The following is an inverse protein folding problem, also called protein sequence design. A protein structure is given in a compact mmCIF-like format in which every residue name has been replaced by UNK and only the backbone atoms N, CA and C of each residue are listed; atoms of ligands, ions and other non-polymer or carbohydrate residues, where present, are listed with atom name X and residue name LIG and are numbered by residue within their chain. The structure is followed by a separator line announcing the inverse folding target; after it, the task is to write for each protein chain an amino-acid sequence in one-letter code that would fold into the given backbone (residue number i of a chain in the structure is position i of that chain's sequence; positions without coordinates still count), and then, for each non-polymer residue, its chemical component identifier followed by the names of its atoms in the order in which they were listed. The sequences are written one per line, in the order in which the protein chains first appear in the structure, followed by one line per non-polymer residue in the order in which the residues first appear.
data_IF_143481195484
#
_entry.id   IF_143481195484
#
_cell.length_a   1.000
_cell.length_b   1.000
_cell.length_c   1.000
_cell.angle_alpha   90.00
_cell.angle_beta   90.00
_cell.angle_gamma   90.00
#
_symmetry.space_group_name_H-M   'P 1'
#
loop_
_entity.id
_entity.type
_entity.pdbx_description
1 polymer ?
#
# COMPACT_ATOMS: atom_id res chain seq x y z
N UNK A 1 -2.45 33.02 14.14
CA UNK A 1 -1.25 32.32 13.26
C UNK A 1 -0.85 30.86 14.05
N UNK A 2 -0.67 30.43 15.09
CA UNK A 2 -0.06 29.04 15.24
C UNK A 2 -1.23 28.17 15.00
N UNK A 3 -2.52 28.34 15.31
CA UNK A 3 -3.67 27.56 14.46
C UNK A 3 -3.13 26.65 13.21
N UNK A 4 -3.39 27.96 12.21
CA UNK A 4 -3.20 27.49 10.62
C UNK A 4 -2.19 26.81 10.19
N UNK A 5 -0.76 27.43 11.09
CA UNK A 5 0.44 26.75 10.63
C UNK A 5 0.46 25.40 11.17
N UNK A 6 0.11 24.98 12.45
CA UNK A 6 0.16 23.93 12.49
C UNK A 6 -1.15 22.86 11.67
N UNK A 7 -1.83 23.41 11.24
CA UNK A 7 -3.01 23.28 10.11
C UNK A 7 -2.64 22.38 8.84
N UNK A 8 -1.42 23.62 8.86
CA UNK A 8 -0.71 23.17 7.39
C UNK A 8 0.51 22.21 7.28
N UNK A 9 0.86 22.22 8.87
CA UNK A 9 2.16 21.28 8.82
C UNK A 9 1.32 19.68 8.90
N UNK A 10 0.38 19.46 9.69
CA UNK A 10 -0.84 18.12 9.77
C UNK A 10 -1.05 17.79 8.04
N UNK A 11 -1.52 18.71 7.77
CA UNK A 11 -1.99 18.41 6.39
C UNK A 11 -1.03 17.83 5.10
N UNK A 12 0.18 18.78 5.39
CA UNK A 12 1.21 18.09 4.71
C UNK A 12 1.55 16.41 4.88
N UNK A 13 1.80 16.61 6.03
CA UNK A 13 2.31 14.88 6.71
C UNK A 13 1.27 14.33 6.05
N UNK A 14 0.22 14.36 6.71
CA UNK A 14 -0.99 13.24 5.61
C UNK A 14 -1.23 13.14 4.17
N UNK A 15 -0.62 14.21 3.44
CA UNK A 15 -0.43 14.17 2.05
C UNK A 15 0.80 12.93 1.66
N UNK A 16 1.80 13.27 2.33
CA UNK A 16 2.85 12.11 2.03
C UNK A 16 2.75 10.84 2.65
N UNK A 17 1.49 9.80 3.69
CA UNK A 17 0.92 9.60 4.01
C UNK A 17 0.26 8.96 2.88
N UNK A 18 -0.65 9.96 2.12
CA UNK A 18 -1.31 9.50 1.55
C UNK A 18 -0.71 9.64 -0.01
N UNK A 19 0.14 9.66 -0.15
CA UNK A 19 1.02 9.47 -1.83
C UNK A 19 1.88 7.93 -1.51
N UNK A 20 2.59 7.87 0.12
CA UNK A 20 2.86 6.54 0.07
C UNK A 20 1.65 5.47 -0.07
N UNK A 21 0.55 5.49 0.56
CA UNK A 21 -0.35 4.34 -0.03
C UNK A 21 -0.78 4.30 -1.20
N UNK A 22 -0.30 5.41 -2.17
CA UNK A 22 -0.92 5.29 -3.76
C UNK A 22 0.11 4.40 -4.20
N UNK A 23 2.24 4.48 -4.06
CA UNK A 23 2.56 4.00 -4.63
C UNK A 23 2.56 2.55 -3.79
N UNK A 24 2.39 2.10 -2.98
CA UNK A 24 1.98 0.75 -2.07
C UNK A 24 0.27 0.51 -3.10
N UNK A 25 -0.66 0.91 -3.33
CA UNK A 25 -1.38 0.39 -4.59
C UNK A 25 -1.27 -0.17 -5.22
N UNK A 26 -0.43 0.90 -6.24
CA UNK A 26 0.34 0.20 -7.29
C UNK A 26 0.85 -1.31 -7.57
N UNK A 27 1.73 -1.36 -6.65
CA UNK A 27 2.29 -2.56 -6.68
C UNK A 27 1.23 -4.15 -6.42
N UNK A 28 0.10 -3.50 -5.99
CA UNK A 28 -0.63 -4.49 -5.35
C UNK A 28 -2.01 -4.80 -6.88
N UNK A 29 -1.62 -6.23 -7.48
CA UNK A 29 -2.29 -6.74 -7.83
C UNK A 29 -4.41 -7.12 -8.23
N UNK A 30 -4.80 -6.23 -8.68
CA UNK A 30 -6.12 -6.30 -8.74
C UNK A 30 -6.55 -6.22 -9.86
N UNK A 31 -8.30 -6.80 -10.41
CA UNK A 31 -9.18 -7.33 -11.14
C UNK A 31 -9.70 -5.98 -10.91
N UNK A 32 -10.68 -5.23 -11.77
CA UNK A 32 -9.69 -4.64 -13.11
C UNK A 32 -8.75 -3.95 -12.33
N UNK A 33 -7.53 -3.61 -12.96
CA UNK A 33 -6.06 -2.73 -12.43
C UNK A 33 -6.88 -1.21 -11.87
N UNK A 34 -8.03 -0.15 -11.83
CA UNK A 34 -7.81 0.50 -11.88
C UNK A 34 -9.60 0.43 -10.52
N UNK A 35 -9.53 -0.33 -9.86
CA UNK A 35 -10.24 -0.75 -9.24
C UNK A 35 -9.49 -0.06 -7.71
N UNK A 36 -10.77 0.97 -7.33
CA UNK A 36 -10.53 1.93 -6.32
C UNK A 36 -10.26 0.36 -4.84
N UNK A 37 -9.09 1.04 -4.04
CA UNK A 37 -9.25 0.00 -3.01
C UNK A 37 -9.28 1.31 -1.47
N UNK A 38 -9.78 0.69 -0.45
CA UNK A 38 -9.43 1.28 0.73
C UNK A 38 -8.12 1.50 1.08
N UNK A 39 -8.16 2.12 2.13
CA UNK A 39 -6.69 1.84 2.67
C UNK A 39 -6.82 0.73 3.71
N UNK A 40 -7.64 0.53 4.35
CA UNK A 40 -7.65 -0.94 5.08
C UNK A 40 -7.00 -1.84 3.81
N UNK A 41 -7.79 -1.64 2.71
CA UNK A 41 -7.72 -3.24 1.90
C UNK A 41 -6.38 -3.03 1.13
N UNK A 42 -5.81 -2.26 1.28
CA UNK A 42 -4.46 -1.89 0.33
C UNK A 42 -3.44 -2.52 1.57
N UNK A 43 -3.54 -2.22 2.55
CA UNK A 43 -2.76 -3.11 4.09
C UNK A 43 -3.00 -4.00 3.72
N UNK A 44 -4.38 -5.07 3.82
CA UNK A 44 -4.64 -6.40 3.96
C UNK A 44 -4.41 -7.43 2.71
N UNK A 45 -4.58 -6.51 1.11
CA UNK A 45 -3.93 -6.95 0.18
C UNK A 45 -2.43 -7.22 -0.09
N UNK A 46 -1.48 -6.12 0.34
CA UNK A 46 -0.65 -5.69 0.13
C UNK A 46 0.36 -7.09 1.60
N UNK A 47 -0.44 -7.61 2.57
CA UNK A 47 0.13 -8.64 3.48
C UNK A 47 0.00 -10.02 2.70
N UNK A 48 -1.36 -9.71 1.97
CA UNK A 48 -1.73 -11.10 1.39
C UNK A 48 -0.36 -11.41 0.19
N UNK A 49 -0.03 -10.47 -0.73
CA UNK A 49 0.52 -10.25 -1.53
C UNK A 49 2.16 -10.63 -1.18
N UNK A 50 2.70 -10.24 -0.37
CA UNK A 50 3.67 -10.47 0.02
C UNK A 50 4.28 -12.21 0.64
N UNK A 51 3.44 -12.45 1.56
CA UNK A 51 2.88 -14.34 1.53
C UNK A 51 2.55 -14.86 0.10
N UNK A 52 1.99 -14.54 -0.61
CA UNK A 52 1.56 -15.37 -1.90
C UNK A 52 2.93 -15.54 -2.62
N UNK A 53 3.75 -14.50 -2.77
CA UNK A 53 4.91 -14.02 -3.43
C UNK A 53 5.95 -15.20 -2.60
N UNK A 54 6.23 -15.46 -1.54
CA UNK A 54 6.95 -16.21 -0.22
C UNK A 54 6.64 -17.22 -1.00
N UNK A 55 5.58 -17.91 -0.82
CA UNK A 55 5.16 -19.38 -0.97
C UNK A 55 5.54 -19.29 -2.53
N UNK A 56 5.51 -18.63 -3.68
CA UNK A 56 6.04 -19.46 -4.79
C UNK A 56 7.20 -19.21 -5.07
N UNK A 57 8.32 -18.45 -4.10
CA UNK A 57 9.44 -18.83 -4.36
C UNK A 57 10.18 -20.52 -3.25
N UNK A 58 8.88 -20.87 -2.00
CA UNK A 58 9.24 -21.47 -1.27
C UNK A 58 9.00 -23.18 -2.56
N UNK A 59 7.66 -22.92 -3.24
CA UNK A 59 7.28 -24.05 -4.39
C UNK A 59 8.63 -24.09 -5.27
N UNK A 60 9.11 -22.75 -5.77
CA UNK A 60 10.39 -22.98 -7.03
C UNK A 60 11.84 -23.84 -5.88
N UNK A 61 11.79 -23.46 -5.15
CA UNK A 61 13.18 -24.03 -4.32
C UNK A 61 12.73 -25.40 -4.19
N UNK A 62 11.57 -25.81 -3.99
CA UNK A 62 11.48 -27.40 -3.85
C UNK A 62 11.36 -28.30 -5.14
N UNK A 63 11.81 -27.73 -6.19
CA UNK A 63 11.75 -27.86 -7.56
C UNK A 63 13.39 -29.33 -7.36
N UNK A 64 13.07 -30.20 -7.82
CA UNK A 64 14.05 -30.62 -7.84
C UNK A 64 15.37 -30.81 -9.35
#
# INVERSE_FOLDING_TARGET
MKRLYTNSRERWRQQHVNLAFAELRKLIPTYPPERKLSKNEILRFAMKYIKFLENILSDMDDTP
#
